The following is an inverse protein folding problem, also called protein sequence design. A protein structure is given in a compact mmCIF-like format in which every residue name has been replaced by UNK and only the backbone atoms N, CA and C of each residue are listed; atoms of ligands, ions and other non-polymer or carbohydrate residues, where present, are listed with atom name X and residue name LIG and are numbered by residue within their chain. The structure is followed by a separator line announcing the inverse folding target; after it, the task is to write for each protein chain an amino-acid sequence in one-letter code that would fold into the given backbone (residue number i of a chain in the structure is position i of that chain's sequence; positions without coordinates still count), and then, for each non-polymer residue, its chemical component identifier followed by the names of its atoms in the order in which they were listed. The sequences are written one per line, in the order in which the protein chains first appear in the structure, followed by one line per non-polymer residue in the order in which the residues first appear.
data_IF_454361494378
#
_entry.id   IF_454361494378
#
_cell.length_a   1.000
_cell.length_b   1.000
_cell.length_c   1.000
_cell.angle_alpha   90.00
_cell.angle_beta   90.00
_cell.angle_gamma   90.00
#
_symmetry.space_group_name_H-M   'P 1'
#
loop_
_entity.id
_entity.type
_entity.pdbx_description
1 polymer ?
#
# COMPACT_ATOMS: atom_id res chain seq x y z
N UNK A 1 18.74 -12.62 12.21
CA UNK A 1 18.69 -11.70 10.95
C UNK A 1 19.46 -10.09 11.15
N UNK A 2 20.51 -10.01 10.91
CA UNK A 2 20.55 -8.40 10.74
C UNK A 2 20.27 -8.29 9.66
N UNK A 3 19.78 -6.93 9.35
CA UNK A 3 19.00 -6.58 7.96
C UNK A 3 20.35 -5.43 7.59
N UNK A 4 20.64 -5.79 6.56
CA UNK A 4 22.16 -4.86 5.92
C UNK A 4 21.43 -4.30 4.41
N UNK A 5 20.04 -4.13 4.11
CA UNK A 5 19.20 -3.95 2.98
C UNK A 5 18.97 -2.46 3.00
N UNK A 6 18.24 -2.48 4.42
CA UNK A 6 17.79 -1.06 5.08
C UNK A 6 18.54 -0.28 6.02
N UNK A 7 18.69 0.89 6.03
CA UNK A 7 19.24 2.11 6.46
C UNK A 7 18.75 2.63 7.63
N UNK A 8 18.84 3.64 8.72
CA UNK A 8 18.06 4.29 9.50
C UNK A 8 16.83 5.31 8.47
N UNK A 9 17.81 5.66 7.45
CA UNK A 9 16.94 6.49 6.39
C UNK A 9 15.50 5.67 6.15
N UNK A 10 16.01 4.46 5.60
CA UNK A 10 14.53 3.97 4.99
C UNK A 10 13.37 3.57 5.95
N UNK A 11 14.07 3.76 7.45
CA UNK A 11 12.99 3.41 9.02
C UNK A 11 12.31 4.52 9.15
N UNK A 12 12.60 5.59 8.41
CA UNK A 12 12.18 7.43 9.02
C UNK A 12 11.17 7.08 8.65
N UNK A 13 10.27 8.11 9.52
CA UNK A 13 8.97 8.28 9.49
C UNK A 13 8.22 9.97 9.31
N UNK A 14 7.65 10.10 9.11
CA UNK A 14 7.10 11.69 8.71
C UNK A 14 5.29 11.54 9.03
N UNK A 15 4.90 12.32 9.63
CA UNK A 15 5.46 13.23 10.40
C UNK A 15 6.36 12.37 11.59
N UNK A 16 6.70 12.89 12.37
CA UNK A 16 7.61 11.22 13.50
C UNK A 16 6.46 11.23 14.13
N UNK A 17 6.36 9.78 14.14
CA UNK A 17 5.50 8.87 14.53
C UNK A 17 6.44 7.88 15.76
N UNK A 18 6.35 7.87 17.41
CA UNK A 18 6.57 6.84 18.11
C UNK A 18 5.95 5.80 17.58
N UNK A 19 7.25 4.44 17.64
CA UNK A 19 6.55 2.86 17.62
C UNK A 19 5.58 2.77 19.30
N UNK A 20 4.62 2.81 18.96
CA UNK A 20 3.52 2.29 19.56
C UNK A 20 4.23 1.16 20.48
N UNK A 21 4.93 0.90 21.76
CA UNK A 21 5.37 0.46 22.88
C UNK A 21 4.48 -0.91 22.63
N UNK A 22 5.06 -1.75 22.06
CA UNK A 22 4.44 -3.46 22.00
C UNK A 22 3.62 -3.75 20.55
N UNK A 23 3.64 -3.14 19.53
CA UNK A 23 3.24 -3.40 18.32
C UNK A 23 4.23 -4.42 17.74
N UNK A 24 4.09 -5.54 17.33
CA UNK A 24 4.59 -7.23 17.02
C UNK A 24 5.12 -6.77 15.32
N UNK A 25 4.47 -5.65 15.19
CA UNK A 25 4.48 -5.19 13.38
C UNK A 25 5.76 -4.52 12.94
N UNK A 26 6.72 -4.91 11.50
CA UNK A 26 7.99 -4.47 11.20
C UNK A 26 7.46 -2.62 10.88
N UNK A 27 8.25 -1.53 10.69
CA UNK A 27 8.26 -0.25 10.35
C UNK A 27 7.20 -0.70 8.57
N UNK A 28 7.85 -1.37 7.76
CA UNK A 28 7.30 -1.61 6.96
C UNK A 28 5.87 -2.27 6.74
N UNK A 29 5.65 -3.40 7.70
CA UNK A 29 3.87 -3.56 7.71
C UNK A 29 3.06 -2.69 7.93
N UNK A 30 3.42 -1.67 9.27
CA UNK A 30 2.63 -0.58 9.27
C UNK A 30 2.69 0.34 8.45
N UNK A 31 3.46 0.98 7.44
CA UNK A 31 3.33 1.63 6.62
C UNK A 31 2.38 0.59 5.42
N UNK A 32 2.77 -0.28 5.20
CA UNK A 32 1.89 -1.31 4.19
C UNK A 32 0.32 -1.23 4.83
N UNK A 33 -0.26 -1.26 6.24
CA UNK A 33 -1.62 -0.92 7.05
C UNK A 33 -1.50 0.42 6.28
N UNK A 34 -1.24 1.16 6.39
CA UNK A 34 -1.66 2.58 5.99
C UNK A 34 -1.84 2.98 5.20
N UNK A 35 -1.30 2.53 3.94
CA UNK A 35 -1.95 2.79 2.77
C UNK A 35 -2.84 1.72 2.61
N UNK A 36 -3.22 0.56 2.64
CA UNK A 36 -4.33 -0.03 2.61
C UNK A 36 -5.27 0.46 3.29
N UNK A 37 -5.40 1.06 4.37
CA UNK A 37 -6.68 1.24 5.42
C UNK A 37 -6.79 2.73 4.69
N UNK A 38 -5.76 3.87 3.83
CA UNK A 38 -5.94 5.12 3.47
C UNK A 38 -7.21 5.21 2.97
N UNK A 39 -8.08 6.39 3.04
CA UNK A 39 -9.03 6.88 2.22
C UNK A 39 -8.54 6.87 0.73
N UNK A 40 -7.76 7.45 0.07
CA UNK A 40 -7.06 7.82 -1.08
C UNK A 40 -7.14 6.34 -1.79
N UNK A 41 -6.38 5.27 -1.39
CA UNK A 41 -6.67 4.13 -1.77
C UNK A 41 -7.77 3.19 -2.47
N UNK A 42 -9.10 3.67 -0.90
CA UNK A 42 -10.08 3.41 -1.11
C UNK A 42 -10.77 3.57 -2.15
N UNK A 43 -10.76 4.58 -2.42
CA UNK A 43 -11.16 5.94 -3.68
C UNK A 43 -10.67 5.13 -4.98
N UNK A 44 -9.68 4.18 -5.26
CA UNK A 44 -9.31 3.71 -6.85
C UNK A 44 -10.26 2.64 -6.77
N UNK A 45 -11.23 1.85 -5.52
CA UNK A 45 -12.25 0.84 -5.95
C UNK A 45 -13.23 1.72 -7.09
N UNK A 46 -13.59 2.65 -6.89
CA UNK A 46 -14.15 3.80 -7.71
C UNK A 46 -13.50 4.30 -9.03
N UNK A 47 -12.35 4.42 -9.11
CA UNK A 47 -11.78 4.04 -10.84
C UNK A 47 -11.90 3.17 -11.50
N UNK A 48 -11.85 3.84 -12.52
CA UNK A 48 -11.75 2.45 -13.79
C UNK A 48 -10.34 2.55 -14.33
N UNK A 49 -9.85 1.28 -14.43
CA UNK A 49 -8.41 1.27 -15.35
C UNK A 49 -8.84 1.92 -17.29
N UNK A 50 -8.15 2.60 -17.78
CA UNK A 50 -8.25 2.46 -19.37
C UNK A 50 -9.20 1.14 -19.87
N UNK A 51 -10.34 1.56 -20.80
CA UNK A 51 -10.95 0.08 -21.01
C UNK A 51 -10.70 0.52 -22.75
N UNK A 52 -10.43 -0.66 -23.55
CA UNK A 52 -11.30 -0.54 -25.12
C UNK A 52 -12.66 -1.34 -24.84
N UNK A 53 -13.71 -0.88 -26.12
CA UNK A 53 -14.67 -1.51 -25.71
C UNK A 53 -15.00 -2.90 -26.63
N UNK A 54 -15.41 -4.14 -25.69
CA UNK A 54 -15.56 -4.99 -26.62
C UNK A 54 -14.77 -6.52 -25.83
N UNK A 55 -13.83 -6.57 -25.37
CA UNK A 55 -12.79 -7.26 -24.89
C UNK A 55 -12.85 -8.27 -23.83
N UNK A 56 -13.17 -7.40 -22.35
CA UNK A 56 -13.47 -7.90 -21.40
C UNK A 56 -15.00 -8.27 -20.46
N UNK A 57 -15.22 -9.51 -19.63
CA UNK A 57 -16.17 -9.18 -19.11
C UNK A 57 -16.17 -9.18 -17.40
N UNK A 58 -15.09 -8.86 -17.31
CA UNK A 58 -14.81 -7.90 -15.52
C UNK A 58 -13.90 -6.90 -15.89
N UNK A 59 -14.57 -5.80 -15.86
CA UNK A 59 -13.89 -4.50 -15.68
C UNK A 59 -13.08 -4.60 -14.23
N UNK A 60 -11.86 -4.28 -13.96
CA UNK A 60 -10.95 -4.21 -13.05
C UNK A 60 -11.10 -2.43 -12.67
N UNK A 61 -10.83 -2.14 -11.38
CA UNK A 61 -11.00 -1.00 -11.21
C UNK A 61 -9.12 -0.96 -10.85
N UNK A 62 -8.83 0.34 -10.59
CA UNK A 62 -7.60 0.63 -10.04
C UNK A 62 -7.09 0.26 -9.07
N UNK A 63 -7.77 -0.31 -7.78
CA UNK A 63 -7.83 -0.52 -6.56
C UNK A 63 -7.21 -2.54 -7.24
N UNK A 64 -8.42 -3.08 -8.02
CA UNK A 64 -7.69 -4.50 -7.94
C UNK A 64 -6.36 -4.60 -8.75
N UNK A 65 -6.29 -3.78 -10.26
CA UNK A 65 -4.96 -3.89 -10.67
C UNK A 65 -3.92 -3.46 -9.62
N UNK A 66 -4.15 -2.52 -8.63
CA UNK A 66 -3.01 -2.17 -8.15
C UNK A 66 -2.43 -2.85 -6.98
N UNK A 67 -3.46 -3.95 -6.33
CA UNK A 67 -3.29 -5.12 -5.62
C UNK A 67 -2.63 -6.12 -6.39
N UNK A 68 -2.86 -6.81 -7.60
CA UNK A 68 -1.95 -7.39 -8.25
C UNK A 68 -1.02 -7.21 -8.82
N UNK A 69 0.00 -6.00 -9.10
CA UNK A 69 1.26 -5.76 -9.28
C UNK A 69 2.10 -5.47 -7.66
N UNK A 70 1.08 -5.72 -6.60
CA UNK A 70 1.94 -5.96 -5.32
C UNK A 70 2.71 -6.70 -4.66
#
# INVERSE_FOLDING_TARGET
MHNDFYTAFDLERFPETTAQEGDYRTAFQIERDRIIFSYPFRRLQSKTQVFQSGEYDFYRTRLTHSIEVA
#
